data_IF_534258301973
#
_entry.id   IF_534258301973
#
_cell.length_a   1.000
_cell.length_b   1.000
_cell.length_c   1.000
_cell.angle_alpha   90.00
_cell.angle_beta   90.00
_cell.angle_gamma   90.00
#
_symmetry.space_group_name_H-M   'P 1'
#
loop_
_entity.id
_entity.type
_entity.pdbx_description
1 polymer ?
2 non-polymer ?
3 water ?
#
# COMPACT_ATOMS: atom_id res chain seq x y z
N UNK A 4 11.24 -9.70 -26.62
CA UNK A 4 10.94 -9.62 -25.16
C UNK A 4 10.15 -8.35 -24.81
N UNK A 5 8.94 -8.28 -25.37
CA UNK A 5 8.00 -7.17 -25.20
C UNK A 5 7.50 -7.00 -23.76
N UNK A 6 7.21 -8.12 -23.09
CA UNK A 6 6.70 -8.11 -21.71
C UNK A 6 7.70 -7.61 -20.68
N UNK A 7 8.97 -7.99 -20.85
CA UNK A 7 10.05 -7.58 -19.95
C UNK A 7 10.32 -6.08 -20.10
N UNK A 8 10.16 -5.56 -21.32
CA UNK A 8 10.34 -4.14 -21.61
C UNK A 8 9.23 -3.29 -20.99
N UNK A 9 8.01 -3.84 -20.98
CA UNK A 9 6.85 -3.17 -20.39
C UNK A 9 7.03 -3.09 -18.87
N UNK A 10 7.47 -4.20 -18.27
CA UNK A 10 7.71 -4.25 -16.82
C UNK A 10 8.84 -3.29 -16.44
N UNK A 11 9.93 -3.27 -17.22
CA UNK A 11 11.08 -2.39 -16.98
C UNK A 11 10.71 -0.90 -17.02
N UNK A 12 9.86 -0.53 -17.98
CA UNK A 12 9.41 0.86 -18.13
C UNK A 12 8.39 1.26 -17.07
N UNK A 13 7.67 0.27 -16.54
CA UNK A 13 6.67 0.49 -15.48
C UNK A 13 7.35 0.84 -14.15
N UNK A 14 8.52 0.23 -13.91
CA UNK A 14 9.30 0.46 -12.69
C UNK A 14 9.90 1.87 -12.72
N UNK A 15 10.20 2.37 -13.93
CA UNK A 15 10.77 3.70 -14.11
C UNK A 15 9.79 4.84 -13.79
N UNK A 16 8.49 4.53 -13.79
CA UNK A 16 7.41 5.47 -13.48
C UNK A 16 7.50 5.87 -11.98
N UNK A 17 8.12 5.01 -11.17
CA UNK A 17 8.29 5.25 -9.74
C UNK A 17 9.32 6.34 -9.40
N UNK A 18 10.06 6.78 -10.43
CA UNK A 18 11.08 7.83 -10.30
C UNK A 18 10.45 9.18 -9.92
N UNK A 19 9.18 9.37 -10.30
CA UNK A 19 8.41 10.59 -10.02
C UNK A 19 8.32 10.90 -8.52
N UNK A 20 8.30 9.85 -7.70
CA UNK A 20 8.21 9.98 -6.24
C UNK A 20 9.46 10.56 -5.57
N UNK A 21 10.53 10.69 -6.35
CA UNK A 21 11.81 11.23 -5.88
C UNK A 21 12.18 12.55 -6.56
N UNK A 22 11.73 12.73 -7.81
CA UNK A 22 12.06 13.93 -8.60
C UNK A 22 11.00 15.03 -8.73
N UNK A 23 9.73 14.63 -8.85
CA UNK A 23 8.61 15.56 -8.99
C UNK A 23 7.97 15.88 -7.64
N UNK A 24 7.82 17.17 -7.36
CA UNK A 24 7.24 17.68 -6.09
C UNK A 24 5.83 17.23 -5.69
N UNK A 25 4.93 17.13 -6.67
CA UNK A 25 3.55 16.70 -6.44
C UNK A 25 3.44 15.22 -6.04
N UNK A 26 4.37 14.41 -6.55
CA UNK A 26 4.40 12.99 -6.26
C UNK A 26 5.19 12.68 -4.99
N UNK A 27 6.21 13.51 -4.72
CA UNK A 27 7.05 13.39 -3.53
C UNK A 27 6.19 13.69 -2.30
N UNK A 28 5.23 14.60 -2.48
CA UNK A 28 4.29 15.00 -1.43
C UNK A 28 3.38 13.84 -1.04
N UNK A 29 2.97 13.04 -2.03
CA UNK A 29 2.11 11.87 -1.80
C UNK A 29 2.85 10.81 -0.98
N UNK A 30 4.14 10.62 -1.29
CA UNK A 30 5.01 9.67 -0.59
C UNK A 30 5.29 10.15 0.83
N UNK A 31 5.55 11.46 0.98
CA UNK A 31 5.82 12.08 2.28
C UNK A 31 4.60 12.02 3.19
N UNK A 32 3.42 12.21 2.59
CA UNK A 32 2.15 12.17 3.31
C UNK A 32 1.84 10.74 3.79
N UNK A 33 2.13 9.75 2.94
CA UNK A 33 1.91 8.33 3.27
C UNK A 33 2.76 7.93 4.48
N UNK A 34 4.04 8.32 4.46
CA UNK A 34 5.00 8.04 5.52
C UNK A 34 4.65 8.76 6.83
N UNK A 35 4.21 10.02 6.72
CA UNK A 35 3.82 10.84 7.87
C UNK A 35 2.62 10.24 8.60
N UNK A 36 1.64 9.76 7.83
CA UNK A 36 0.42 9.13 8.35
C UNK A 36 0.70 7.79 9.01
N UNK A 37 1.69 7.06 8.49
CA UNK A 37 2.11 5.75 9.03
C UNK A 37 2.79 5.92 10.40
N UNK A 38 3.63 6.95 10.53
CA UNK A 38 4.35 7.25 11.77
C UNK A 38 3.42 7.83 12.87
N UNK A 39 2.42 8.60 12.45
CA UNK A 39 1.47 9.23 13.37
C UNK A 39 0.29 8.36 13.79
N UNK A 40 0.03 7.28 13.04
CA UNK A 40 -1.07 6.37 13.36
C UNK A 40 -0.81 5.49 14.57
N UNK A 41 -1.88 5.13 15.28
CA UNK A 41 -1.80 4.26 16.45
C UNK A 41 -1.68 2.83 15.91
N UNK A 42 -2.64 2.42 15.07
CA UNK A 42 -2.65 1.10 14.43
C UNK A 42 -2.84 1.31 12.92
N UNK A 43 -2.20 0.46 12.12
CA UNK A 43 -2.29 0.55 10.65
C UNK A 43 -2.99 -0.69 10.09
N UNK A 44 -4.02 -0.45 9.28
CA UNK A 44 -4.82 -1.51 8.66
C UNK A 44 -4.66 -1.54 7.15
N UNK A 45 -4.38 -2.73 6.61
CA UNK A 45 -4.22 -2.90 5.17
C UNK A 45 -5.29 -3.87 4.65
N UNK A 46 -5.82 -3.58 3.46
CA UNK A 46 -6.81 -4.44 2.82
C UNK A 46 -6.73 -4.39 1.30
N UNK A 47 -7.10 -5.52 0.71
CA UNK A 47 -7.14 -5.70 -0.73
C UNK A 47 -7.71 -7.08 -0.98
N UNK A 48 -8.21 -7.29 -2.19
CA UNK A 48 -8.81 -8.57 -2.59
C UNK A 48 -7.89 -9.21 -3.65
N UNK A 49 -7.90 -10.55 -3.69
CA UNK A 49 -7.11 -11.30 -4.65
C UNK A 49 -5.62 -11.04 -4.61
N UNK A 50 -5.02 -10.84 -5.78
CA UNK A 50 -3.59 -10.57 -5.91
C UNK A 50 -3.17 -9.24 -5.27
N UNK A 51 -4.08 -8.26 -5.29
CA UNK A 51 -3.82 -6.95 -4.67
C UNK A 51 -3.72 -7.12 -3.15
N UNK A 52 -4.46 -8.10 -2.63
CA UNK A 52 -4.45 -8.40 -1.20
C UNK A 52 -3.20 -9.12 -0.73
N UNK A 53 -2.65 -9.97 -1.60
CA UNK A 53 -1.42 -10.72 -1.29
C UNK A 53 -0.23 -9.76 -1.25
N UNK A 54 -0.26 -8.77 -2.13
CA UNK A 54 0.76 -7.72 -2.21
C UNK A 54 0.59 -6.86 -0.94
N UNK A 55 -0.67 -6.66 -0.54
CA UNK A 55 -1.01 -5.90 0.65
C UNK A 55 -0.47 -6.54 1.92
N UNK A 56 -0.54 -7.87 1.96
CA UNK A 56 -0.03 -8.67 3.08
C UNK A 56 1.51 -8.56 3.18
N UNK A 57 2.18 -8.46 2.03
CA UNK A 57 3.65 -8.32 1.99
C UNK A 57 4.09 -7.03 2.67
N UNK A 58 3.29 -5.97 2.49
CA UNK A 58 3.55 -4.66 3.08
C UNK A 58 3.18 -4.67 4.57
N UNK A 59 2.05 -5.30 4.90
CA UNK A 59 1.56 -5.40 6.29
C UNK A 59 2.56 -6.11 7.19
N UNK A 60 3.16 -7.18 6.65
CA UNK A 60 4.17 -7.97 7.35
C UNK A 60 5.44 -7.14 7.58
N UNK A 61 5.85 -6.40 6.55
CA UNK A 61 7.05 -5.58 6.62
C UNK A 61 6.92 -4.39 7.60
N UNK A 62 5.71 -3.82 7.72
CA UNK A 62 5.45 -2.71 8.65
C UNK A 62 5.55 -3.21 10.09
N UNK A 63 5.14 -4.47 10.28
CA UNK A 63 5.18 -5.15 11.56
C UNK A 63 6.66 -5.38 11.93
N UNK A 64 7.46 -5.77 10.94
CA UNK A 64 8.90 -6.03 11.12
C UNK A 64 9.65 -4.80 11.62
N UNK A 65 9.16 -3.61 11.25
CA UNK A 65 9.75 -2.34 11.66
C UNK A 65 9.26 -1.82 13.02
N UNK A 66 8.30 -2.52 13.62
CA UNK A 66 7.79 -2.13 14.93
C UNK A 66 6.44 -1.47 15.03
N UNK A 67 5.78 -1.27 13.89
CA UNK A 67 4.45 -0.66 13.87
C UNK A 67 3.38 -1.68 14.21
N UNK A 68 2.23 -1.21 14.71
CA UNK A 68 1.10 -2.09 15.04
C UNK A 68 0.32 -2.21 13.72
N UNK A 69 0.75 -3.17 12.91
CA UNK A 69 0.20 -3.43 11.59
C UNK A 69 -0.76 -4.60 11.56
N UNK A 70 -1.83 -4.47 10.78
CA UNK A 70 -2.85 -5.53 10.66
C UNK A 70 -3.39 -5.63 9.25
N UNK A 71 -3.81 -6.83 8.88
CA UNK A 71 -4.44 -7.05 7.58
C UNK A 71 -5.90 -7.39 7.92
N UNK A 72 -6.83 -6.66 7.30
CA UNK A 72 -8.27 -6.85 7.52
C UNK A 72 -8.71 -8.22 6.98
N UNK A 73 -9.42 -8.98 7.82
CA UNK A 73 -9.88 -10.30 7.41
C UNK A 73 -9.20 -11.42 8.17
N UNK A 74 -8.06 -11.12 8.80
CA UNK A 74 -7.31 -12.13 9.53
C UNK A 74 -7.64 -12.27 11.01
N UNK A 75 -7.37 -13.46 11.54
CA UNK A 75 -7.66 -13.87 12.91
C UNK A 75 -7.63 -12.87 14.06
N UNK A 76 -6.47 -12.27 14.29
CA UNK A 76 -6.31 -11.34 15.40
C UNK A 76 -6.38 -9.85 15.08
N UNK A 77 -7.04 -9.51 13.97
CA UNK A 77 -7.20 -8.12 13.55
C UNK A 77 -8.34 -7.48 14.38
N UNK A 78 -8.02 -6.42 15.17
CA UNK A 78 -8.99 -5.72 16.01
C UNK A 78 -9.82 -4.65 15.33
N UNK A 79 -10.55 -3.91 16.16
CA UNK A 79 -11.41 -2.82 15.74
C UNK A 79 -10.62 -1.61 15.26
N UNK A 80 -11.17 -0.94 14.26
CA UNK A 80 -10.60 0.27 13.68
C UNK A 80 -11.07 1.43 14.57
N UNK A 81 -10.12 2.18 15.11
CA UNK A 81 -10.42 3.32 15.99
C UNK A 81 -10.09 4.66 15.33
N UNK A 82 -10.50 5.76 15.97
CA UNK A 82 -10.30 7.12 15.44
C UNK A 82 -8.88 7.59 15.09
N UNK A 83 -7.88 7.06 15.79
CA UNK A 83 -6.49 7.44 15.56
C UNK A 83 -5.74 6.47 14.64
N UNK A 84 -6.50 5.59 13.97
CA UNK A 84 -5.92 4.59 13.07
C UNK A 84 -5.86 5.00 11.60
N UNK A 85 -5.17 4.19 10.81
CA UNK A 85 -4.99 4.42 9.38
C UNK A 85 -5.37 3.18 8.57
N UNK A 86 -6.09 3.40 7.47
CA UNK A 86 -6.48 2.33 6.56
C UNK A 86 -5.87 2.58 5.18
N UNK A 87 -5.18 1.56 4.66
CA UNK A 87 -4.57 1.64 3.34
C UNK A 87 -5.26 0.58 2.47
N UNK A 88 -5.85 1.04 1.37
CA UNK A 88 -6.55 0.17 0.43
C UNK A 88 -5.79 0.05 -0.88
N UNK A 89 -5.65 -1.19 -1.35
CA UNK A 89 -4.94 -1.49 -2.59
C UNK A 89 -5.93 -2.16 -3.53
N UNK A 90 -6.21 -1.50 -4.66
CA UNK A 90 -7.15 -2.00 -5.66
C UNK A 90 -6.80 -1.52 -7.06
N UNK A 91 -6.81 -2.44 -8.03
CA UNK A 91 -6.50 -2.11 -9.41
C UNK A 91 -7.48 -1.15 -10.06
N UNK A 92 -8.74 -1.56 -10.16
CA UNK A 92 -9.78 -0.73 -10.77
C UNK A 92 -10.38 0.26 -9.78
N UNK A 93 -10.28 -0.06 -8.49
CA UNK A 93 -10.85 0.78 -7.44
C UNK A 93 -12.36 0.66 -7.34
N UNK A 94 -12.92 -0.35 -8.01
CA UNK A 94 -14.37 -0.57 -8.04
C UNK A 94 -14.86 -1.80 -7.28
N UNK A 95 -13.92 -2.64 -6.83
CA UNK A 95 -14.24 -3.89 -6.11
C UNK A 95 -15.14 -3.64 -4.89
N UNK A 96 -16.33 -4.26 -4.93
CA UNK A 96 -17.35 -4.12 -3.89
C UNK A 96 -16.91 -4.39 -2.45
N UNK A 97 -16.07 -5.41 -2.25
CA UNK A 97 -15.56 -5.76 -0.92
C UNK A 97 -14.62 -4.70 -0.35
N UNK A 98 -13.91 -4.00 -1.24
CA UNK A 98 -13.00 -2.91 -0.85
C UNK A 98 -13.83 -1.68 -0.47
N UNK A 99 -14.93 -1.46 -1.20
CA UNK A 99 -15.85 -0.34 -0.96
C UNK A 99 -16.59 -0.47 0.38
N UNK A 100 -16.90 -1.71 0.76
CA UNK A 100 -17.58 -2.05 2.02
C UNK A 100 -16.69 -1.65 3.20
N UNK A 101 -15.40 -2.00 3.11
CA UNK A 101 -14.40 -1.70 4.13
C UNK A 101 -14.14 -0.18 4.19
N UNK A 102 -14.14 0.47 3.02
CA UNK A 102 -13.94 1.92 2.92
C UNK A 102 -15.09 2.71 3.57
N UNK A 103 -16.32 2.25 3.35
CA UNK A 103 -17.54 2.85 3.90
C UNK A 103 -17.58 2.78 5.43
N UNK A 104 -17.19 1.63 5.97
CA UNK A 104 -17.18 1.41 7.42
C UNK A 104 -16.09 2.20 8.15
N UNK A 105 -14.95 2.39 7.48
CA UNK A 105 -13.84 3.14 8.04
C UNK A 105 -14.12 4.64 7.99
N UNK A 106 -14.85 5.06 6.95
CA UNK A 106 -15.23 6.46 6.73
C UNK A 106 -16.13 7.01 7.84
N UNK A 107 -16.86 6.12 8.51
CA UNK A 107 -17.74 6.47 9.62
C UNK A 107 -16.98 6.70 10.93
N UNK A 108 -15.73 6.23 10.97
CA UNK A 108 -14.86 6.37 12.15
C UNK A 108 -13.92 7.57 11.99
N UNK A 109 -13.20 7.65 10.86
CA UNK A 109 -12.30 8.78 10.57
C UNK A 109 -12.12 9.02 9.07
N UNK A 110 -11.27 10.00 8.72
CA UNK A 110 -10.98 10.35 7.33
C UNK A 110 -9.63 9.83 6.86
N UNK A 111 -8.91 9.15 7.76
CA UNK A 111 -7.57 8.61 7.50
C UNK A 111 -7.54 7.35 6.60
N UNK A 112 -7.95 7.54 5.34
CA UNK A 112 -8.01 6.46 4.36
C UNK A 112 -7.15 6.79 3.13
N UNK A 113 -6.25 5.86 2.79
CA UNK A 113 -5.36 6.00 1.63
C UNK A 113 -5.72 4.91 0.61
N UNK A 114 -5.77 5.30 -0.66
CA UNK A 114 -6.08 4.37 -1.74
C UNK A 114 -4.94 4.33 -2.73
N UNK A 115 -4.41 3.13 -2.97
CA UNK A 115 -3.34 2.90 -3.95
C UNK A 115 -4.07 2.17 -5.08
N UNK A 116 -4.25 2.90 -6.18
CA UNK A 116 -4.99 2.41 -7.35
C UNK A 116 -4.27 2.56 -8.68
N UNK A 117 -4.82 1.92 -9.72
CA UNK A 117 -4.29 2.06 -11.08
C UNK A 117 -5.28 3.01 -11.77
N UNK A 118 -6.56 2.65 -11.74
CA UNK A 118 -7.65 3.46 -12.32
C UNK A 118 -8.35 4.15 -11.16
N UNK A 119 -8.75 5.41 -11.36
CA UNK A 119 -9.43 6.18 -10.32
C UNK A 119 -10.92 5.85 -10.18
N UNK A 120 -11.18 4.64 -9.68
CA UNK A 120 -12.53 4.14 -9.47
C UNK A 120 -13.19 4.67 -8.21
N UNK A 121 -14.39 4.16 -7.93
CA UNK A 121 -15.23 4.54 -6.79
C UNK A 121 -14.60 4.71 -5.40
N UNK A 122 -13.53 3.96 -5.12
CA UNK A 122 -12.85 4.01 -3.81
C UNK A 122 -12.19 5.35 -3.49
N UNK A 123 -11.82 6.11 -4.53
CA UNK A 123 -11.17 7.41 -4.37
C UNK A 123 -12.06 8.46 -3.71
N UNK A 124 -13.38 8.25 -3.80
CA UNK A 124 -14.39 9.13 -3.21
C UNK A 124 -14.34 9.07 -1.68
N UNK A 125 -13.87 7.94 -1.15
CA UNK A 125 -13.76 7.71 0.29
C UNK A 125 -12.35 7.94 0.83
N UNK A 126 -11.39 8.19 -0.06
CA UNK A 126 -10.00 8.40 0.32
C UNK A 126 -9.59 9.85 0.56
N UNK A 127 -8.74 10.03 1.57
CA UNK A 127 -8.19 11.34 1.94
C UNK A 127 -6.97 11.62 1.05
N UNK A 128 -6.28 10.54 0.68
CA UNK A 128 -5.09 10.57 -0.17
C UNK A 128 -5.18 9.44 -1.18
N UNK A 129 -5.06 9.79 -2.46
CA UNK A 129 -5.09 8.81 -3.53
C UNK A 129 -3.72 8.80 -4.20
N UNK A 130 -3.15 7.60 -4.33
CA UNK A 130 -1.84 7.41 -4.97
C UNK A 130 -2.03 6.54 -6.23
N UNK A 131 -2.22 7.17 -7.41
CA UNK A 131 -2.40 6.42 -8.66
C UNK A 131 -1.08 5.89 -9.22
N UNK A 132 -1.06 4.62 -9.62
CA UNK A 132 0.12 4.00 -10.22
C UNK A 132 -0.35 3.59 -11.61
N UNK A 133 -0.34 4.58 -12.51
CA UNK A 133 -0.77 4.42 -13.90
C UNK A 133 0.29 3.72 -14.74
N UNK A 134 0.16 2.40 -14.78
CA UNK A 134 1.07 1.52 -15.51
C UNK A 134 0.54 1.06 -16.86
N UNK A 135 1.45 0.56 -17.69
CA UNK A 135 1.13 0.06 -19.02
C UNK A 135 0.72 -1.42 -18.94
N UNK A 136 -0.43 -1.72 -19.53
CA UNK A 136 -0.99 -3.08 -19.59
C UNK A 136 -0.63 -3.69 -20.95
N UNK A 137 -0.78 -5.00 -21.05
CA UNK A 137 -0.48 -5.73 -22.28
C UNK A 137 -1.41 -6.94 -22.44
N UNK A 138 -1.39 -7.54 -23.62
CA UNK A 138 -2.20 -8.72 -23.94
C UNK A 138 -1.77 -9.93 -23.09
N UNK A 139 -0.46 -10.06 -22.87
CA UNK A 139 0.09 -11.16 -22.09
C UNK A 139 0.44 -10.84 -20.64
N UNK A 140 0.07 -9.62 -20.22
CA UNK A 140 0.21 -9.11 -18.85
C UNK A 140 -1.18 -8.46 -18.63
N UNK A 141 -2.24 -9.29 -18.48
CA UNK A 141 -3.63 -8.86 -18.30
C UNK A 141 -4.08 -8.42 -16.91
N UNK A 142 -5.32 -7.92 -16.84
CA UNK A 142 -5.97 -7.44 -15.61
C UNK A 142 -5.09 -6.42 -14.87
N UNK A 143 -4.85 -6.67 -13.58
CA UNK A 143 -4.03 -5.79 -12.78
C UNK A 143 -2.61 -6.29 -12.59
N UNK A 144 -2.17 -7.26 -13.40
CA UNK A 144 -0.82 -7.86 -13.33
C UNK A 144 0.32 -6.86 -13.14
N UNK A 145 0.40 -5.86 -14.02
CA UNK A 145 1.46 -4.85 -13.94
C UNK A 145 1.32 -3.90 -12.76
N UNK A 146 0.08 -3.64 -12.34
CA UNK A 146 -0.19 -2.78 -11.18
C UNK A 146 0.29 -3.48 -9.90
N UNK A 147 -0.04 -4.77 -9.75
CA UNK A 147 0.36 -5.56 -8.59
C UNK A 147 1.88 -5.66 -8.45
N UNK A 148 2.58 -5.78 -9.58
CA UNK A 148 4.05 -5.85 -9.62
C UNK A 148 4.67 -4.52 -9.19
N UNK A 149 4.15 -3.43 -9.76
CA UNK A 149 4.62 -2.07 -9.49
C UNK A 149 4.27 -1.62 -8.07
N UNK A 150 3.09 -2.04 -7.59
CA UNK A 150 2.63 -1.71 -6.24
C UNK A 150 3.50 -2.38 -5.18
N UNK A 151 3.92 -3.62 -5.43
CA UNK A 151 4.80 -4.34 -4.50
C UNK A 151 6.14 -3.61 -4.40
N UNK A 152 6.68 -3.23 -5.55
CA UNK A 152 7.95 -2.51 -5.62
C UNK A 152 7.84 -1.14 -4.94
N UNK A 153 6.73 -0.43 -5.17
CA UNK A 153 6.46 0.89 -4.56
C UNK A 153 6.41 0.76 -3.04
N UNK A 154 5.66 -0.24 -2.56
CA UNK A 154 5.50 -0.48 -1.13
C UNK A 154 6.79 -0.88 -0.42
N UNK A 155 7.70 -1.53 -1.16
CA UNK A 155 9.00 -1.92 -0.61
C UNK A 155 9.91 -0.68 -0.58
N UNK A 156 9.67 0.26 -1.50
CA UNK A 156 10.43 1.52 -1.55
C UNK A 156 9.98 2.45 -0.42
N UNK A 157 8.72 2.30 0.01
CA UNK A 157 8.15 3.08 1.13
C UNK A 157 8.82 2.58 2.41
N UNK A 158 8.98 1.26 2.52
CA UNK A 158 9.64 0.62 3.66
C UNK A 158 11.10 1.09 3.70
N UNK A 159 11.74 1.16 2.53
CA UNK A 159 13.13 1.60 2.40
C UNK A 159 13.28 3.03 2.92
N UNK A 160 12.32 3.88 2.57
CA UNK A 160 12.32 5.27 3.00
C UNK A 160 12.00 5.45 4.49
N UNK A 161 11.18 4.54 5.06
CA UNK A 161 10.84 4.61 6.49
C UNK A 161 12.07 4.24 7.33
N UNK A 162 12.85 3.26 6.84
CA UNK A 162 14.07 2.81 7.52
C UNK A 162 15.16 3.89 7.52
N UNK A 163 15.23 4.66 6.43
CA UNK A 163 16.20 5.76 6.26
C UNK A 163 15.91 6.93 7.19
N UNK A 164 14.63 7.30 7.29
CA UNK A 164 14.18 8.42 8.12
C UNK A 164 14.20 8.16 9.62
N UNK A 165 14.01 6.90 10.01
CA UNK A 165 14.00 6.51 11.42
C UNK A 165 15.29 5.81 11.88
N UNK A 166 16.28 5.75 10.98
CA UNK A 166 17.60 5.11 11.22
C UNK A 166 17.54 3.64 11.68
N UNK A 167 16.69 2.86 11.00
CA UNK A 167 16.50 1.45 11.31
C UNK A 167 17.40 0.57 10.45
N UNK A 168 17.87 -0.52 11.05
CA UNK A 168 18.75 -1.49 10.38
C UNK A 168 18.00 -2.80 10.13
N UNK A 169 18.70 -3.77 9.54
CA UNK A 169 18.18 -5.10 9.23
C UNK A 169 17.93 -5.88 10.54
N UNK A 170 18.63 -5.48 11.61
CA UNK A 170 18.53 -6.11 12.93
C UNK A 170 17.15 -5.96 13.58
N UNK A 171 16.45 -4.88 13.22
CA UNK A 171 15.10 -4.60 13.72
C UNK A 171 14.11 -5.61 13.16
N UNK A 172 14.35 -6.00 11.91
CA UNK A 172 13.52 -6.97 11.20
C UNK A 172 13.71 -8.38 11.75
N UNK A 173 14.96 -8.80 11.96
CA UNK A 173 15.29 -10.14 12.48
C UNK A 173 14.70 -10.36 13.88
N UNK A 174 14.70 -9.29 14.68
CA UNK A 174 14.18 -9.29 16.05
C UNK A 174 12.68 -9.59 16.12
N UNK A 175 11.93 -9.09 15.14
CA UNK A 175 10.47 -9.26 15.10
C UNK A 175 9.93 -10.26 14.08
N UNK A 176 10.83 -10.81 13.27
CA UNK A 176 10.49 -11.78 12.22
C UNK A 176 10.04 -13.11 12.82
N UNK A 177 9.05 -13.75 12.19
CA UNK A 177 8.55 -15.06 12.64
C UNK A 177 9.70 -16.07 12.64
N UNK A 178 9.82 -16.80 13.74
CA UNK A 178 10.89 -17.78 13.92
C UNK A 178 10.38 -19.18 14.23
N UNK A 179 9.11 -19.43 13.95
CA UNK A 179 8.51 -20.73 14.22
C UNK A 179 8.33 -21.64 13.02
N UNK A 180 8.42 -21.08 11.82
CA UNK A 180 8.25 -21.86 10.59
C UNK A 180 9.55 -22.21 9.86
X LIG B 1 -10.31 -5.17 -9.83
X LIG B 1 -11.42 -4.99 -10.42
X LIG B 1 -9.25 -4.41 -10.03
X LIG B 1 -10.26 -6.35 -8.86
X LIG B 1 -8.95 -6.72 -8.03
X LIG B 1 -7.98 -7.18 -9.00
X LIG B 1 -9.33 -7.98 -7.12
X LIG B 1 -9.86 -9.28 -7.62
X LIG B 1 -9.03 -10.11 -7.91
X LIG B 1 -11.11 -9.40 -7.74
X LIG B 1 -8.41 -5.47 -7.17
X LIG B 1 -7.26 -5.04 -7.42
X LIG B 1 -9.13 -4.93 -6.28
#
# INVERSE_FOLDING_TARGET
>A
MSKLEELDIVSNNILILKKFYTNDEWKNKLDSLIDRIIKAKKIFIFGVGRSGYIGRCFAMRLMHLGFKSYFVGETTTPSYEKDDLLILISGSGRTESVLTVAKKAKNINNNIIAIVCECGNVVEFADLTIPLEVKKSKYLPMGTTFEETALIFLDLVIAEIMKRLNLDESEIIKRHCNLL
>B hetero
1 CIT C1 O1 O2 C2 C3 O7 C4 C5 O3 O4 C6 O5 O6
#
